data_IF_668415335468
#
_entry.id   IF_668415335468
#
_cell.length_a   1.000
_cell.length_b   1.000
_cell.length_c   1.000
_cell.angle_alpha   90.00
_cell.angle_beta   90.00
_cell.angle_gamma   90.00
#
_symmetry.space_group_name_H-M   'P 1'
#
loop_
_entity.id
_entity.type
_entity.pdbx_description
1 polymer ?
#
# COMPACT_ATOMS: atom_id res chain seq x y z
N UNK A 1 2.10 1.85 39.05
CA UNK A 1 1.21 0.77 38.37
C UNK A 1 2.41 0.24 37.56
N UNK A 2 1.70 -1.63 37.17
CA UNK A 2 2.78 -2.23 36.06
C UNK A 2 1.43 -2.49 34.63
N UNK A 3 2.09 -2.74 33.69
CA UNK A 3 1.44 -2.51 32.48
C UNK A 3 0.60 -4.04 32.93
N UNK A 4 1.06 -5.03 33.56
CA UNK A 4 -0.47 -5.82 34.17
C UNK A 4 -1.34 -5.18 35.13
N UNK A 5 -1.27 -4.79 35.66
CA UNK A 5 -2.36 -4.09 36.29
C UNK A 5 -3.02 -3.16 35.22
N UNK A 6 -2.36 -2.56 34.30
CA UNK A 6 -3.47 -1.79 33.46
C UNK A 6 -4.17 -2.90 32.16
N UNK A 7 -3.60 -3.66 31.94
CA UNK A 7 -4.32 -4.85 31.12
C UNK A 7 -5.43 -5.22 31.46
N UNK A 8 -5.32 -6.23 32.68
CA UNK A 8 -6.09 -6.44 34.26
C UNK A 8 -8.08 -5.74 34.48
N UNK A 9 -7.01 -4.04 34.10
CA UNK A 9 -8.53 -2.78 34.17
C UNK A 9 -8.99 -2.85 33.19
N UNK A 10 -8.45 -2.87 32.24
CA UNK A 10 -8.91 -2.24 30.71
C UNK A 10 -9.14 -3.09 29.79
N UNK A 11 -8.50 -4.34 29.80
CA UNK A 11 -8.53 -5.19 28.39
C UNK A 11 -9.34 -7.14 29.02
N UNK A 12 -9.32 -7.45 27.84
CA UNK A 12 -9.46 -8.72 28.07
C UNK A 12 -8.99 -9.47 27.32
N UNK A 13 -8.32 -10.78 27.80
CA UNK A 13 -7.46 -11.55 26.77
C UNK A 13 -8.22 -11.96 25.10
N UNK A 14 -8.25 -11.76 23.98
CA UNK A 14 -8.90 -11.55 22.82
C UNK A 14 -8.47 -12.79 22.01
N UNK A 15 -7.18 -12.79 21.26
CA UNK A 15 -6.42 -14.56 21.00
C UNK A 15 -5.45 -14.97 21.77
N UNK A 16 -5.90 -16.30 22.27
CA UNK A 16 -4.65 -17.24 23.14
C UNK A 16 -4.66 -18.22 23.07
N UNK A 17 -3.96 -19.09 23.36
CA UNK A 17 -3.01 -20.75 22.95
C UNK A 17 -3.48 -20.77 24.97
N UNK A 18 -3.55 -21.98 25.15
CA UNK A 18 -3.31 -22.54 26.01
C UNK A 18 -2.44 -22.41 27.36
N UNK A 19 -1.63 -21.84 27.13
CA UNK A 19 -0.39 -21.24 27.79
C UNK A 19 -0.20 -19.62 27.13
N UNK A 20 -0.23 -18.72 26.13
CA UNK A 20 0.35 -17.58 26.03
C UNK A 20 -0.87 -16.64 25.52
N UNK A 21 -0.94 -15.38 26.08
CA UNK A 21 -1.88 -14.58 25.40
C UNK A 21 -1.27 -13.76 24.34
N UNK A 22 -1.68 -13.70 22.89
CA UNK A 22 -1.60 -12.87 21.56
C UNK A 22 -1.81 -11.60 21.38
N UNK A 23 -3.52 -11.49 21.85
CA UNK A 23 -3.57 -10.15 21.97
C UNK A 23 -4.48 -9.57 22.75
N UNK A 24 -5.31 -8.53 23.25
CA UNK A 24 -5.91 -7.81 23.71
C UNK A 24 -7.17 -7.00 23.53
N UNK A 25 -8.56 -6.96 23.56
CA UNK A 25 -9.52 -6.58 23.42
C UNK A 25 -9.96 -5.24 24.64
N UNK A 26 -9.85 -4.30 24.18
CA UNK A 26 -10.59 -3.67 25.53
C UNK A 26 -11.72 -4.02 26.02
N UNK A 27 -12.15 -3.91 27.19
CA UNK A 27 -12.96 -3.98 27.99
C UNK A 27 -14.17 -2.76 27.40
N UNK A 28 -15.42 -2.98 27.59
CA UNK A 28 -16.95 -2.57 27.57
C UNK A 28 -16.58 -0.97 28.31
N UNK A 29 -16.42 0.41 27.46
CA UNK A 29 -16.07 1.61 28.41
C UNK A 29 -14.88 2.01 28.20
N UNK A 30 -14.10 0.71 28.26
CA UNK A 30 -12.89 1.12 28.30
C UNK A 30 -11.77 1.58 27.91
N UNK A 31 -11.84 2.17 26.91
CA UNK A 31 -11.54 3.29 26.07
C UNK A 31 -11.73 4.68 26.52
N UNK A 32 -13.15 5.02 26.58
CA UNK A 32 -13.71 6.68 27.48
C UNK A 32 -12.94 6.39 28.35
N UNK A 33 -12.90 5.36 29.43
CA UNK A 33 -12.13 6.07 30.41
C UNK A 33 -10.93 6.39 30.65
N UNK A 34 -10.11 5.40 29.89
CA UNK A 34 -8.68 6.07 29.13
C UNK A 34 -8.75 7.15 28.49
N UNK A 35 -9.32 7.61 27.53
CA UNK A 35 -9.54 8.82 27.14
C UNK A 35 -9.89 9.97 28.14
N UNK A 36 -10.91 10.02 28.81
CA UNK A 36 -10.83 10.35 29.86
C UNK A 36 -9.61 10.95 31.23
N UNK A 37 -8.77 9.88 31.33
CA UNK A 37 -7.53 9.62 32.13
C UNK A 37 -6.36 10.38 31.69
N UNK A 38 -6.14 10.67 30.05
CA UNK A 38 -4.76 11.15 29.86
C UNK A 38 -5.67 12.53 28.74
N UNK A 39 -6.78 12.95 29.54
CA UNK A 39 -7.57 14.20 28.40
C UNK A 39 -7.00 15.50 28.89
N UNK A 40 -6.21 15.73 30.23
CA UNK A 40 -5.39 16.38 30.70
C UNK A 40 -4.27 16.71 30.31
N UNK A 41 -3.24 15.59 30.19
CA UNK A 41 -1.93 15.45 29.77
C UNK A 41 -1.46 15.22 28.29
N UNK A 42 -2.72 14.69 27.38
CA UNK A 42 -2.72 14.61 25.95
C UNK A 42 -3.77 15.22 25.09
N UNK A 43 -3.61 15.52 24.65
CA UNK A 43 -4.45 16.19 22.93
C UNK A 43 -4.09 14.94 21.74
N UNK A 44 -5.76 14.82 21.52
CA UNK A 44 -5.49 13.82 20.10
C UNK A 44 -5.73 14.79 18.87
N UNK A 45 -5.32 15.52 18.11
CA UNK A 45 -5.52 16.68 17.17
C UNK A 45 -4.96 15.50 15.78
N UNK A 46 -5.97 15.73 15.10
CA UNK A 46 -6.09 15.61 13.51
C UNK A 46 -5.61 16.65 12.51
N UNK A 47 -4.72 16.50 11.59
CA UNK A 47 -3.95 17.70 11.36
C UNK A 47 -5.16 18.84 10.21
N UNK A 48 -6.15 17.82 9.80
CA UNK A 48 -7.53 18.33 9.21
C UNK A 48 -7.94 19.50 9.95
N UNK A 49 -8.55 19.24 11.44
CA UNK A 49 -8.81 19.91 12.32
C UNK A 49 -8.18 21.37 12.52
N UNK A 50 -7.00 21.44 12.63
CA UNK A 50 -6.36 22.72 12.99
C UNK A 50 -5.11 23.48 11.54
N UNK A 51 -5.20 22.48 10.67
CA UNK A 51 -4.16 22.99 9.62
C UNK A 51 -4.93 22.87 8.54
N UNK A 52 -4.62 24.43 7.96
CA UNK A 52 -5.45 24.51 6.35
C UNK A 52 -4.32 23.62 5.15
N UNK A 53 -4.91 22.97 5.16
CA UNK A 53 -4.25 21.43 3.96
C UNK A 53 -5.50 21.73 2.62
N UNK A 54 -4.69 21.60 1.87
CA UNK A 54 -5.08 21.74 0.50
C UNK A 54 -5.98 20.50 -0.07
N UNK A 55 -7.20 20.33 -0.66
CA UNK A 55 -7.61 19.26 -1.32
C UNK A 55 -6.86 18.06 -1.43
N UNK A 56 -7.31 16.59 -0.76
CA UNK A 56 -6.97 15.43 -1.04
C UNK A 56 -7.83 14.71 -1.93
N UNK A 57 -7.69 14.60 -3.27
CA UNK A 57 -8.28 14.02 -4.33
C UNK A 57 -7.84 12.69 -4.82
N UNK A 58 -8.61 11.31 -4.42
CA UNK A 58 -8.27 9.70 -5.10
C UNK A 58 -8.51 9.75 -6.77
N UNK A 59 -8.07 8.96 -7.29
CA UNK A 59 -8.34 8.84 -8.36
C UNK A 59 -7.89 6.86 -8.49
N UNK A 60 -8.72 6.03 -8.76
CA UNK A 60 -8.62 4.84 -9.43
C UNK A 60 -8.70 4.78 -10.63
N UNK A 61 -7.48 4.37 -11.19
CA UNK A 61 -7.06 4.05 -12.81
C UNK A 61 -7.20 2.53 -12.86
N UNK A 62 -8.62 2.23 -13.86
CA UNK A 62 -8.47 0.76 -13.58
C UNK A 62 -7.76 0.12 -14.91
N UNK A 63 -6.55 -1.04 -14.44
CA UNK A 63 -5.99 -1.61 -15.23
C UNK A 63 -6.39 -2.91 -15.97
N UNK A 64 -6.74 -3.21 -17.03
CA UNK A 64 -7.80 -4.09 -17.89
C UNK A 64 -6.38 -5.05 -18.47
N UNK A 65 -6.19 -6.49 -18.02
CA UNK A 65 -4.89 -7.11 -18.91
C UNK A 65 -5.99 -8.17 -19.56
N UNK A 66 -5.15 -7.67 -20.95
CA UNK A 66 -4.80 -8.20 -21.81
C UNK A 66 -5.15 -9.43 -22.14
N UNK A 67 -6.13 -10.51 -23.52
CA UNK A 67 -6.36 -11.86 -23.17
C UNK A 67 -5.33 -12.63 -22.27
N UNK A 68 -3.84 -12.45 -22.82
CA UNK A 68 -3.00 -13.49 -22.84
C UNK A 68 -2.55 -12.92 -21.28
N UNK A 69 -2.23 -11.93 -21.05
CA UNK A 69 -2.02 -11.68 -19.57
C UNK A 69 -3.01 -12.01 -18.46
N UNK A 70 -4.46 -11.89 -18.91
CA UNK A 70 -5.36 -12.06 -17.82
C UNK A 70 -5.10 -13.82 -17.80
N UNK A 71 -5.07 -14.43 -19.07
CA UNK A 71 -4.65 -15.90 -18.77
C UNK A 71 -3.73 -16.13 -18.12
N UNK A 72 -2.43 -16.04 -17.94
CA UNK A 72 -1.30 -16.18 -17.50
C UNK A 72 -1.28 -15.55 -15.81
N UNK A 73 -2.10 -14.68 -15.67
CA UNK A 73 -2.41 -13.83 -14.54
C UNK A 73 -3.47 -14.79 -13.52
N UNK A 74 -4.48 -15.42 -14.28
CA UNK A 74 -5.22 -16.40 -13.74
C UNK A 74 -4.64 -17.97 -13.35
N UNK A 75 -3.77 -17.94 -14.06
CA UNK A 75 -3.56 -19.24 -13.87
C UNK A 75 -1.99 -19.44 -12.56
N UNK A 76 -1.76 -17.99 -12.47
CA UNK A 76 -0.40 -18.11 -11.12
C UNK A 76 -1.39 -17.84 -10.35
N UNK A 77 -2.12 -17.01 -10.46
CA UNK A 77 -3.01 -16.62 -9.46
C UNK A 77 -3.50 -18.03 -8.54
N UNK A 78 -4.35 -19.02 -9.67
CA UNK A 78 -4.74 -20.04 -9.47
C UNK A 78 -3.79 -21.12 -8.87
N UNK A 79 -2.99 -21.43 -8.88
CA UNK A 79 -1.70 -22.04 -9.07
C UNK A 79 -0.55 -21.75 -7.42
N UNK A 80 -0.84 -20.13 -7.34
CA UNK A 80 -0.28 -19.90 -6.02
C UNK A 80 -1.06 -20.20 -5.15
N UNK A 81 -2.46 -19.71 -5.21
CA UNK A 81 -3.60 -20.26 -4.36
C UNK A 81 -3.81 -21.40 -3.81
N UNK A 82 -4.09 -22.45 -4.64
CA UNK A 82 -3.79 -23.90 -4.44
C UNK A 82 -2.49 -24.47 -3.86
N UNK A 83 -1.39 -23.86 -3.87
CA UNK A 83 -0.41 -24.21 -2.71
C UNK A 83 -0.81 -24.23 -1.47
N UNK A 84 -1.54 -23.66 -1.18
CA UNK A 84 -1.57 -23.44 0.52
C UNK A 84 -2.90 -24.56 0.89
N UNK A 85 -2.08 -24.60 2.16
CA UNK A 85 -3.17 -25.37 3.12
C UNK A 85 -3.96 -24.85 3.68
N UNK A 86 -5.54 -24.57 3.68
CA UNK A 86 -6.81 -24.28 4.66
C UNK A 86 -6.86 -24.32 5.99
N UNK A 87 -5.97 -25.59 6.23
CA UNK A 87 -5.67 -26.22 7.60
C UNK A 87 -5.13 -25.22 8.48
N UNK A 88 -4.18 -24.35 8.05
CA UNK A 88 -2.53 -23.79 8.90
C UNK A 88 -2.65 -21.93 8.11
N UNK A 89 -4.36 -21.30 7.74
CA UNK A 89 -3.66 -20.15 7.23
C UNK A 89 -3.26 -19.39 8.38
N UNK A 90 -1.72 -19.02 8.90
CA UNK A 90 -1.55 -17.97 9.70
C UNK A 90 -1.30 -16.68 9.41
N UNK A 91 -1.33 -15.33 10.32
CA UNK A 91 -1.21 -13.96 9.55
C UNK A 91 0.62 -14.39 8.66
N UNK A 92 1.46 -15.42 8.84
CA UNK A 92 2.62 -15.14 7.95
C UNK A 92 2.51 -15.60 6.72
N UNK A 93 1.49 -16.89 6.67
CA UNK A 93 1.51 -17.29 5.23
C UNK A 93 0.07 -16.68 4.30
N UNK A 94 -0.49 -16.08 5.17
CA UNK A 94 -1.58 -15.18 4.02
C UNK A 94 -0.31 -13.48 3.83
N UNK A 95 0.24 -13.33 4.61
CA UNK A 95 1.50 -12.15 3.91
C UNK A 95 2.32 -12.17 3.15
N UNK A 96 2.68 -13.75 2.83
CA UNK A 96 3.82 -14.33 1.96
C UNK A 96 2.49 -14.60 0.78
N UNK A 97 1.62 -14.82 0.65
CA UNK A 97 0.64 -14.95 -0.44
C UNK A 97 0.11 -14.16 -0.89
N UNK A 98 -0.47 -12.88 -0.08
CA UNK A 98 -0.96 -11.32 -0.64
C UNK A 98 0.34 -10.99 -1.36
N UNK A 99 1.58 -10.91 -0.49
CA UNK A 99 2.72 -10.71 -1.05
C UNK A 99 3.14 -10.88 -2.96
N UNK A 100 2.64 -12.45 -2.89
CA UNK A 100 3.31 -12.70 -4.61
C UNK A 100 1.56 -12.62 -5.44
N UNK A 101 0.31 -12.26 -4.52
CA UNK A 101 -0.42 -11.67 -5.34
C UNK A 101 -0.76 -10.75 -6.18
N UNK A 102 -0.42 -9.34 -5.01
CA UNK A 102 0.42 -8.25 -5.66
C UNK A 102 1.88 -7.85 -6.51
N UNK A 103 2.80 -8.95 -7.05
CA UNK A 103 4.07 -9.32 -7.29
C UNK A 103 3.06 -9.29 -8.31
N UNK A 104 1.52 -10.20 -8.41
CA UNK A 104 1.39 -10.65 -9.74
C UNK A 104 0.33 -9.71 -10.49
N UNK A 105 -0.35 -9.23 -9.75
CA UNK A 105 -0.99 -7.81 -10.29
C UNK A 105 -0.11 -6.25 -10.41
N UNK A 106 1.48 -6.51 -10.29
CA UNK A 106 2.23 -5.68 -10.81
C UNK A 106 2.97 -5.85 -12.25
N UNK A 107 2.80 -7.35 -12.55
CA UNK A 107 2.95 -7.82 -13.73
C UNK A 107 4.80 -8.57 -13.54
N UNK A 108 4.78 -8.81 -12.78
CA UNK A 108 6.14 -9.89 -12.64
C UNK A 108 5.86 -10.64 -11.22
N UNK A 109 6.65 -11.93 -11.42
CA UNK A 109 7.10 -12.22 -9.85
C UNK A 109 8.25 -13.57 -9.45
N UNK A 110 9.13 -13.09 -8.56
CA UNK A 110 10.15 -13.84 -8.20
C UNK A 110 9.70 -15.24 -7.99
N UNK A 111 10.81 -15.93 -8.96
CA UNK A 111 10.35 -17.95 -8.56
C UNK A 111 11.27 -18.17 -6.87
N UNK A 112 11.09 -19.93 -7.30
CA UNK A 112 11.86 -20.00 -5.72
C UNK A 112 13.32 -19.88 -5.71
N UNK A 113 14.10 -19.32 -7.13
CA UNK A 113 15.81 -18.92 -7.23
C UNK A 113 15.95 -17.37 -6.79
N UNK A 114 15.01 -16.79 -6.36
CA UNK A 114 14.94 -15.47 -6.51
C UNK A 114 14.93 -14.52 -8.17
N UNK A 115 14.82 -15.10 -9.48
CA UNK A 115 14.64 -14.80 -10.55
C UNK A 115 13.33 -13.47 -10.99
N UNK A 116 13.49 -12.95 -11.74
CA UNK A 116 12.60 -11.92 -12.13
C UNK A 116 11.32 -12.76 -13.33
N UNK A 117 10.40 -13.09 -13.03
CA UNK A 117 9.33 -14.20 -14.52
C UNK A 117 8.36 -12.81 -14.87
N UNK A 118 8.51 -12.37 -15.56
CA UNK A 118 7.85 -11.15 -15.78
C UNK A 118 6.24 -11.81 -16.65
N UNK A 119 4.92 -11.48 -16.57
CA UNK A 119 4.02 -11.95 -16.71
C UNK A 119 3.30 -11.16 -17.65
N UNK A 120 2.92 -9.32 -17.19
CA UNK A 120 2.58 -8.76 -18.18
C UNK A 120 3.33 -7.27 -18.30
N UNK A 121 3.07 -6.58 -18.75
CA UNK A 121 3.32 -4.94 -19.10
C UNK A 121 1.91 -4.00 -19.01
N UNK A 122 0.74 -4.44 -18.37
CA UNK A 122 -0.59 -3.54 -18.71
C UNK A 122 -0.65 -2.63 -17.79
N UNK A 123 0.21 -2.36 -16.71
CA UNK A 123 0.49 -2.25 -15.58
C UNK A 123 1.01 -0.95 -15.83
N UNK A 124 2.14 -1.29 -16.47
CA UNK A 124 3.44 -0.35 -16.95
C UNK A 124 3.15 0.83 -17.96
N UNK A 125 2.33 0.29 -18.76
CA UNK A 125 1.61 1.06 -19.96
C UNK A 125 0.29 1.94 -19.68
N UNK A 126 -0.22 1.51 -18.58
CA UNK A 126 -1.04 2.21 -18.03
C UNK A 126 -0.40 3.55 -17.05
N UNK A 127 0.78 3.09 -16.55
CA UNK A 127 1.79 4.46 -15.86
C UNK A 127 1.60 5.53 -17.26
N UNK A 128 2.57 4.84 -18.29
CA UNK A 128 3.15 6.04 -19.05
C UNK A 128 1.89 6.13 -19.53
N UNK A 129 0.57 6.04 -19.44
CA UNK A 129 -0.40 6.76 -20.26
C UNK A 129 -1.13 7.63 -18.91
N UNK A 130 -1.02 7.38 -17.65
CA UNK A 130 -1.24 8.28 -16.45
C UNK A 130 0.52 9.47 -16.89
N UNK A 131 1.35 9.01 -16.57
CA UNK A 131 2.25 10.62 -16.71
C UNK A 131 2.29 11.62 -17.81
N UNK A 132 1.95 10.40 -19.22
CA UNK A 132 1.76 11.71 -20.24
C UNK A 132 0.74 12.33 -20.20
N UNK A 133 -0.62 12.34 -19.26
CA UNK A 133 -1.99 12.92 -18.96
C UNK A 133 -1.19 14.13 -17.85
N UNK A 134 -0.50 13.81 -16.92
CA UNK A 134 0.24 14.69 -16.38
C UNK A 134 0.97 15.87 -16.74
N UNK A 135 0.91 16.11 -18.27
CA UNK A 135 0.99 17.01 -18.95
C UNK A 135 2.39 17.94 -18.37
N UNK A 136 3.79 17.45 -17.77
CA UNK A 136 5.01 17.64 -17.48
C UNK A 136 4.41 18.09 -15.90
N UNK A 137 3.84 17.96 -15.20
CA UNK A 137 3.56 17.83 -13.91
C UNK A 137 4.28 17.10 -13.23
N UNK A 138 5.31 17.17 -12.13
CA UNK A 138 5.89 15.85 -11.44
C UNK A 138 4.94 15.44 -10.36
N UNK A 139 5.65 14.19 -10.61
CA UNK A 139 4.85 13.25 -9.64
C UNK A 139 5.39 12.72 -8.74
N UNK A 140 5.29 11.12 -7.45
CA UNK A 140 5.90 10.68 -7.29
C UNK A 140 5.67 9.48 -7.47
N UNK A 141 6.32 8.33 -7.69
CA UNK A 141 5.85 6.90 -8.13
C UNK A 141 6.10 5.91 -6.95
N UNK A 142 5.10 5.51 -6.48
CA UNK A 142 5.33 4.38 -5.01
C UNK A 142 5.48 2.50 -5.69
N UNK A 143 6.61 2.39 -5.12
CA UNK A 143 6.62 1.10 -6.04
C UNK A 143 6.73 0.16 -4.89
N UNK A 144 6.46 -1.30 -4.69
CA UNK A 144 6.92 -2.02 -3.45
C UNK A 144 8.16 -2.86 -3.57
N UNK A 145 8.38 -3.57 -4.99
CA UNK A 145 9.11 -4.76 -5.28
C UNK A 145 10.64 -4.09 -6.08
N UNK A 146 11.57 -4.71 -5.88
CA UNK A 146 12.93 -4.42 -6.73
C UNK A 146 12.43 -4.76 -7.92
N UNK A 147 12.04 -5.62 -8.65
CA UNK A 147 11.59 -5.70 -10.08
C UNK A 147 10.76 -4.74 -10.61
N UNK A 148 9.57 -4.02 -9.59
CA UNK A 148 9.03 -3.03 -10.35
C UNK A 148 9.73 -1.85 -10.43
N UNK A 149 10.56 -1.35 -9.63
CA UNK A 149 11.92 -0.10 -9.25
C UNK A 149 12.68 -0.83 -11.22
N UNK A 150 12.92 -1.58 -11.09
CA UNK A 150 13.47 -1.81 -12.50
C UNK A 150 12.96 -2.23 -13.50
N UNK A 151 11.95 -2.19 -13.89
CA UNK A 151 11.01 -2.26 -14.84
C UNK A 151 10.31 -0.97 -14.85
N UNK A 152 10.03 -0.25 -13.98
CA UNK A 152 9.58 1.45 -14.39
C UNK A 152 10.76 2.17 -14.84
N UNK A 153 12.14 1.56 -14.35
CA UNK A 153 13.68 2.65 -14.74
C UNK A 153 13.50 2.78 -16.64
N UNK A 154 13.01 0.94 -16.82
CA UNK A 154 12.96 0.84 -18.24
C UNK A 154 12.18 1.61 -19.17
N UNK A 155 11.08 1.29 -18.70
CA UNK A 155 9.96 1.83 -19.00
C UNK A 155 9.90 3.25 -19.25
N UNK A 156 10.38 4.05 -18.41
CA UNK A 156 10.77 5.51 -18.08
C UNK A 156 12.01 5.98 -19.46
N UNK A 157 12.62 5.40 -19.55
CA UNK A 157 14.03 5.76 -20.65
C UNK A 157 13.89 6.43 -21.32
N UNK A 158 12.32 5.97 -22.16
CA UNK A 158 11.97 6.19 -23.46
C UNK A 158 11.71 7.72 -22.98
N UNK A 159 10.96 8.07 -21.98
CA UNK A 159 10.01 9.41 -22.24
C UNK A 159 10.83 10.69 -21.86
N UNK A 160 12.44 10.32 -22.11
CA UNK A 160 13.21 11.84 -21.51
C UNK A 160 12.98 12.31 -20.84
N UNK A 161 11.95 12.55 -19.64
CA UNK A 161 12.28 12.67 -18.22
C UNK A 161 12.93 12.48 -17.74
N UNK A 162 13.31 13.62 -16.44
CA UNK A 162 14.43 12.97 -15.53
C UNK A 162 13.42 11.68 -14.36
N UNK A 163 14.37 11.70 -13.89
CA UNK A 163 13.50 10.00 -13.14
C UNK A 163 14.51 10.02 -12.32
N UNK A 164 14.56 9.77 -11.21
CA UNK A 164 15.33 9.46 -10.31
C UNK A 164 14.76 8.36 -9.15
N UNK A 165 15.63 7.83 -8.55
CA UNK A 165 15.01 6.95 -7.33
C UNK A 165 15.15 7.47 -5.88
N UNK A 166 14.28 7.60 -4.87
CA UNK A 166 14.81 8.20 -3.81
C UNK A 166 15.93 7.42 -2.95
N UNK A 167 16.81 7.66 -2.96
CA UNK A 167 17.76 7.33 -1.67
C UNK A 167 18.26 8.30 -0.18
N UNK A 168 18.03 9.76 -0.54
CA UNK A 168 18.02 9.97 0.91
C UNK A 168 17.75 11.63 0.66
N UNK A 169 18.92 12.42 0.89
CA UNK A 169 18.76 14.13 1.34
C UNK A 169 19.28 15.12 -0.25
N UNK A 170 19.83 14.25 -1.15
CA UNK A 170 19.65 14.89 -2.11
C UNK A 170 18.91 14.37 -3.12
N UNK A 171 18.20 13.73 -2.98
CA UNK A 171 16.78 14.11 -4.00
C UNK A 171 15.70 14.27 -3.66
N UNK A 172 15.67 14.30 -2.31
CA UNK A 172 14.80 15.51 -1.77
C UNK A 172 14.73 16.81 -2.25
N UNK A 173 15.75 17.73 -2.21
CA UNK A 173 16.58 18.81 -2.31
C UNK A 173 16.19 19.34 -3.88
N UNK A 174 16.60 18.11 -5.05
CA UNK A 174 16.72 17.96 -5.86
C UNK A 174 15.40 18.16 -6.81
N UNK A 175 14.29 17.44 -5.84
CA UNK A 175 12.42 17.12 -6.01
C UNK A 175 12.21 18.81 -5.49
N UNK A 176 12.40 18.95 -4.65
CA UNK A 176 11.66 20.47 -3.51
C UNK A 176 12.13 21.65 -5.20
N UNK A 177 14.11 21.59 -5.57
CA UNK A 177 14.25 22.47 -6.47
C UNK A 177 13.76 22.16 -7.79
N UNK A 178 12.55 21.26 -7.81
CA UNK A 178 11.85 20.86 -9.20
C UNK A 178 12.85 20.52 -10.52
N UNK A 179 14.48 20.24 -9.99
CA UNK A 179 15.15 18.90 -10.92
C UNK A 179 14.73 17.83 -11.42
N UNK A 180 13.79 17.31 -10.62
CA UNK A 180 13.19 15.36 -10.98
C UNK A 180 11.50 15.74 -11.06
N UNK A 181 11.94 15.20 -12.59
CA UNK A 181 10.24 14.85 -13.32
C UNK A 181 9.13 13.64 -12.33
N UNK A 182 9.74 12.72 -12.11
CA UNK A 182 9.39 11.69 -11.60
C UNK A 182 10.43 11.16 -10.41
N UNK A 183 10.01 11.08 -9.31
CA UNK A 183 10.78 10.43 -7.81
C UNK A 183 9.86 9.08 -8.06
N UNK A 184 10.82 8.33 -8.03
CA UNK A 184 10.60 6.89 -7.73
C UNK A 184 10.80 6.55 -6.35
N UNK A 185 10.27 5.85 -5.81
CA UNK A 185 9.96 5.97 -3.94
C UNK A 185 8.99 4.27 -3.85
N UNK A 186 10.22 4.07 -2.79
CA UNK A 186 9.42 2.75 -2.20
C UNK A 186 8.85 2.99 -0.35
N UNK A 187 7.95 3.03 -0.29
CA UNK A 187 7.36 3.59 1.13
C UNK A 187 7.77 3.28 2.63
N UNK A 188 7.96 1.57 2.20
CA UNK A 188 8.77 1.12 3.19
C UNK A 188 10.60 1.57 3.85
N UNK A 189 11.43 2.25 2.54
CA UNK A 189 12.33 2.03 2.76
C UNK A 189 12.52 4.21 3.54
N UNK A 190 11.74 4.88 3.08
CA UNK A 190 11.30 5.95 3.35
C UNK A 190 11.49 6.30 5.08
N UNK A 191 12.59 6.55 5.35
CA UNK A 191 12.40 7.16 6.41
C UNK A 191 11.51 8.46 6.61
N UNK A 192 11.34 8.70 8.66
CA UNK A 192 10.45 9.23 8.88
C UNK A 192 11.24 10.90 8.31
N UNK A 193 9.99 12.21 8.21
CA UNK A 193 10.42 13.67 8.58
C UNK A 193 10.65 13.88 6.76
N UNK A 194 10.44 13.59 5.84
CA UNK A 194 10.38 14.02 4.45
C UNK A 194 9.02 14.79 4.39
N UNK A 195 10.10 15.95 3.48
CA UNK A 195 9.41 17.27 2.99
C UNK A 195 9.45 17.07 1.50
N UNK A 196 8.38 16.64 0.98
CA UNK A 196 8.35 16.77 -0.29
C UNK A 196 6.85 17.55 -1.41
N UNK A 197 6.49 18.18 -0.23
CA UNK A 197 5.33 19.15 -0.83
C UNK A 197 6.04 20.37 -1.61
N UNK A 198 7.06 20.96 -2.15
CA UNK A 198 6.99 21.61 -2.95
C UNK A 198 7.59 21.05 -4.51
N UNK A 199 8.08 19.95 -4.37
CA UNK A 199 8.48 19.71 -6.09
C UNK A 199 7.20 18.98 -6.63
N UNK A 200 6.28 18.96 -6.38
CA UNK A 200 5.09 18.74 -6.76
C UNK A 200 3.89 18.12 -5.74
N UNK A 201 2.92 17.84 -6.87
CA UNK A 201 1.45 17.81 -6.01
C UNK A 201 0.65 16.08 -6.59
N UNK A 202 1.33 15.64 -7.71
CA UNK A 202 0.87 13.71 -7.67
C UNK A 202 1.94 12.88 -7.14
N UNK A 203 0.49 11.76 -6.89
CA UNK A 203 1.31 10.07 -5.98
C UNK A 203 0.71 9.32 -7.09
N UNK A 204 1.67 8.61 -7.85
CA UNK A 204 0.70 7.27 -8.42
C UNK A 204 1.28 6.37 -7.90
N UNK A 205 -0.03 5.33 -6.97
CA UNK A 205 0.36 3.96 -6.79
C UNK A 205 1.01 2.76 -7.65
N UNK A 206 2.05 2.70 -8.42
CA UNK A 206 2.18 1.70 -9.15
C UNK A 206 2.01 -0.11 -8.32
N UNK A 207 2.77 0.43 -7.35
CA UNK A 207 2.35 -0.74 -5.97
C UNK A 207 1.26 -0.35 -5.28
N UNK A 208 0.77 -0.84 -5.01
CA UNK A 208 -0.39 -1.14 -3.42
C UNK A 208 0.26 -1.78 -2.89
N UNK A 209 0.35 -1.31 -1.43
CA UNK A 209 0.81 -2.14 0.07
C UNK A 209 -0.75 -2.31 1.10
N UNK A 210 -0.27 -3.21 1.74
CA UNK A 210 -1.13 -3.47 2.71
C UNK A 210 -1.42 -2.88 4.07
N UNK A 211 -0.27 -1.80 4.17
CA UNK A 211 -0.72 -0.94 5.60
C UNK A 211 -0.48 0.22 5.54
N UNK A 212 -2.15 0.53 5.60
CA UNK A 212 -2.77 1.75 6.03
C UNK A 212 -2.00 2.79 6.81
N UNK A 213 -1.02 2.29 7.42
CA UNK A 213 -0.03 3.22 8.17
C UNK A 213 0.67 3.84 7.13
N UNK A 214 1.70 3.00 6.65
CA UNK A 214 2.68 3.25 4.80
C UNK A 214 2.10 4.42 3.76
N UNK A 215 0.62 3.84 3.72
CA UNK A 215 -0.32 4.75 2.64
C UNK A 215 -0.66 6.01 2.86
N UNK A 216 -0.85 6.34 4.31
CA UNK A 216 -1.27 7.26 4.58
C UNK A 216 0.26 8.31 5.15
N UNK A 217 1.31 7.61 5.72
CA UNK A 217 2.16 8.49 5.68
C UNK A 217 2.98 8.68 4.25
N UNK A 218 3.18 8.00 3.27
CA UNK A 218 3.23 8.34 2.28
C UNK A 218 2.62 9.86 1.95
N UNK A 219 1.18 9.66 1.71
CA UNK A 219 0.15 10.51 0.89
C UNK A 219 0.83 11.76 1.69
N UNK A 220 1.08 12.25 2.90
CA UNK A 220 1.37 13.00 4.22
C UNK A 220 3.18 13.64 3.50
N UNK A 221 3.43 13.20 2.74
CA UNK A 221 4.74 14.05 2.04
C UNK A 221 4.31 15.22 1.68
N UNK A 222 3.38 14.82 0.23
CA UNK A 222 2.85 16.21 -0.60
C UNK A 222 1.58 16.65 -0.18
N UNK A 223 0.55 15.97 0.89
CA UNK A 223 -0.53 16.43 1.50
C UNK A 223 -0.50 17.21 2.74
N UNK A 224 0.35 18.26 2.92
CA UNK A 224 0.94 18.70 4.29
C UNK A 224 0.80 20.31 4.29
N UNK A 225 0.58 20.75 5.33
CA UNK A 225 1.00 22.72 5.55
C UNK A 225 1.77 23.04 4.19
N UNK A 226 1.71 24.01 3.51
CA UNK A 226 2.52 24.83 2.81
C UNK A 226 2.03 24.42 1.04
N UNK A 227 1.62 23.08 1.17
CA UNK A 227 1.00 22.26 -0.41
C UNK A 227 0.22 23.61 -1.26
N UNK A 228 0.51 24.01 -2.16
CA UNK A 228 -0.83 25.08 -2.83
C UNK A 228 -1.33 24.74 -3.78
N UNK A 229 -1.19 23.08 -3.95
CA UNK A 229 -2.49 22.90 -4.90
C UNK A 229 -3.18 21.66 -4.20
N UNK A 230 -4.62 20.90 -4.91
CA UNK A 230 -4.65 20.03 -4.49
C UNK A 230 -4.15 18.58 -4.96
N UNK A 231 -3.78 17.99 -4.07
CA UNK A 231 -3.06 16.75 -3.85
C UNK A 231 -3.72 15.36 -4.61
N UNK A 232 -3.30 15.37 -5.68
CA UNK A 232 -3.74 14.43 -6.47
C UNK A 232 -3.38 12.62 -6.38
N UNK A 233 -4.03 11.28 -5.90
CA UNK A 233 -3.27 10.43 -5.20
C UNK A 233 -4.54 9.48 -6.68
N UNK A 234 -3.05 8.91 -7.54
CA UNK A 234 -3.88 8.28 -8.53
C UNK A 234 -3.37 6.40 -8.10
N UNK A 235 -3.99 5.80 -7.99
CA UNK A 235 -3.94 4.54 -7.92
C UNK A 235 -4.23 3.42 -9.25
N UNK A 236 -3.00 2.50 -9.84
CA UNK A 236 -3.25 2.06 -10.89
C UNK A 236 -3.87 0.46 -10.08
N UNK A 237 -5.24 0.02 -10.43
CA UNK A 237 -6.24 -0.89 -9.70
C UNK A 237 -6.02 -1.66 -11.09
N UNK A 238 -5.47 -3.14 -10.99
CA UNK A 238 -6.29 -4.01 -12.08
C UNK A 238 -7.25 -4.76 -11.69
N UNK A 239 -8.14 -4.96 -12.31
CA UNK A 239 -9.56 -5.16 -12.35
C UNK A 239 -9.49 -7.02 -11.93
N UNK A 240 -10.02 -7.72 -10.73
CA UNK A 240 -10.09 -8.65 -10.48
C UNK A 240 -9.44 -8.79 -10.00
N UNK A 241 -8.33 -8.02 -9.92
CA UNK A 241 -7.05 -8.37 -9.06
C UNK A 241 -6.90 -8.15 -7.51
N UNK A 242 -5.62 -8.36 -6.54
CA UNK A 242 -5.64 -8.18 -5.54
C UNK A 242 -5.82 -6.74 -4.92
N UNK A 243 -5.20 -6.18 -6.29
CA UNK A 243 -5.18 -4.25 -6.14
C UNK A 243 -6.51 -3.85 -5.27
N UNK A 244 -7.94 -4.52 -6.16
CA UNK A 244 -9.35 -4.16 -5.61
C UNK A 244 -9.43 -4.19 -3.84
N UNK A 245 -9.17 -5.57 -3.83
CA UNK A 245 -9.22 -5.74 -2.28
C UNK A 245 -8.44 -5.09 -1.52
N UNK A 246 -7.31 -4.70 -1.62
CA UNK A 246 -6.47 -3.54 -0.74
C UNK A 246 -6.97 -2.08 -0.74
N UNK A 247 -7.28 -1.72 -2.41
CA UNK A 247 -8.15 -0.26 -2.12
C UNK A 247 -9.44 -0.27 -1.29
N UNK A 248 -10.28 -1.48 -1.04
CA UNK A 248 -11.44 -1.30 -0.52
C UNK A 248 -10.76 -1.33 1.13
N UNK A 249 -9.88 -2.16 1.29
CA UNK A 249 -9.27 -2.24 2.35
C UNK A 249 -8.78 -0.78 3.41
N UNK A 250 -8.18 0.16 2.11
CA UNK A 250 -7.40 1.05 2.59
C UNK A 250 -8.42 2.22 2.93
N UNK A 251 -9.79 2.53 2.33
CA UNK A 251 -11.11 3.07 2.77
C UNK A 251 -11.73 2.77 3.85
N UNK A 252 -11.56 1.56 4.26
CA UNK A 252 -12.38 0.74 5.91
C UNK A 252 -11.59 1.98 7.09
N UNK A 253 -12.18 2.36 7.78
CA UNK A 253 -11.17 2.66 8.86
C UNK A 253 -11.47 1.80 9.97
N UNK A 254 -11.73 0.35 9.88
CA UNK A 254 -11.88 -0.66 10.98
C UNK A 254 -10.98 -1.76 10.14
N UNK A 255 -10.20 -2.43 11.00
CA UNK A 255 -9.47 -3.95 10.89
C UNK A 255 -9.30 -4.39 9.64
N UNK A 256 -8.26 -3.02 8.53
CA UNK A 256 -8.00 -3.74 7.28
C UNK A 256 -7.45 -5.18 6.89
N UNK A 257 -6.55 -5.40 7.95
CA UNK A 257 -5.98 -6.84 8.40
C UNK A 257 -7.14 -8.51 7.95
N UNK A 258 -8.38 -7.70 8.74
CA UNK A 258 -9.23 -9.08 9.15
C UNK A 258 -10.27 -9.13 7.87
N UNK A 259 -10.17 -7.68 6.70
CA UNK A 259 -10.67 -7.53 5.34
C UNK A 259 -9.71 -8.31 4.35
N UNK A 260 -8.80 -7.95 5.04
CA UNK A 260 -7.70 -9.07 3.53
C UNK A 260 -7.80 -10.03 3.95
N UNK A 261 -7.62 -10.90 5.07
CA UNK A 261 -7.48 -12.08 5.31
C UNK A 261 -9.14 -12.93 4.90
N UNK A 262 -9.90 -12.01 5.07
CA UNK A 262 -11.43 -12.49 4.75
C UNK A 262 -11.48 -12.47 2.82
N UNK A 263 -11.00 -11.35 2.57
CA UNK A 263 -10.79 -11.53 0.78
C UNK A 263 -10.16 -12.74 0.47
N UNK A 264 -8.95 -12.53 0.76
CA UNK A 264 -7.88 -13.97 1.10
C UNK A 264 -8.39 -15.55 0.73
N UNK A 265 -9.62 -15.51 1.96
CA UNK A 265 -10.08 -17.02 1.49
C UNK A 265 -10.73 -17.08 0.58
N UNK A 266 -12.13 -16.11 0.38
CA UNK A 266 -12.87 -15.83 -0.69
C UNK A 266 -11.91 -16.29 -2.11
N UNK A 267 -11.21 -15.56 -2.34
CA UNK A 267 -10.12 -16.06 -3.62
C UNK A 267 -9.88 -17.28 -3.29
N UNK A 268 -9.37 -17.88 -2.38
CA UNK A 268 -9.03 -19.58 -2.41
C UNK A 268 -10.04 -20.37 -2.59
N UNK A 269 -11.12 -20.22 -1.59
CA UNK A 269 -12.50 -21.25 -1.90
C UNK A 269 -12.66 -21.17 -3.32
N UNK A 270 -12.35 -20.04 -4.27
CA UNK A 270 -13.27 -19.73 -5.72
C UNK A 270 -12.27 -20.89 -6.83
N UNK A 271 -10.60 -20.12 -5.80
CA UNK A 271 -9.57 -21.22 -6.86
C UNK A 271 -9.88 -22.85 -6.56
N UNK A 272 -10.30 -23.39 -5.18
CA UNK A 272 -10.75 -24.59 -5.50
C UNK A 272 -12.12 -25.43 -5.93
N UNK A 273 -12.84 -24.49 -6.24
CA UNK A 273 -14.49 -24.35 -6.56
C UNK A 273 -14.26 -25.08 -8.30
N UNK A 274 -13.25 -23.83 -9.01
CA UNK A 274 -12.78 -23.88 -10.20
C UNK A 274 -11.72 -24.80 -10.82
N UNK A 275 -11.39 -26.05 -9.75
CA UNK A 275 -10.31 -26.54 -10.18
C UNK A 275 -11.03 -28.53 -9.57
N UNK A 276 -11.96 -28.23 -9.00
CA UNK A 276 -13.04 -29.37 -8.78
C UNK A 276 -13.73 -29.80 -10.03
#
# INVERSE_FOLDING_TARGET
RTITSYRDAYFVPDKRSRTTIFSYAPKLGAADEIYRRISDICISMKSEDYLDLPELIYEDIPVKLDPAAQKAYDRLERDTLLQVDETVITAGSAATLRGKLLQLCNGAVYDEDGNVITVHDCKIEALLETVEQLSGQHAIICYNFKHDRDRLLQALEATRLRVRVYEGKAEEDDWNAGNIDLLLMQPASCGYGLNLQEGGHHIIWFGLNDSLELYQQTNKRLHRQGQPYPVIVHHLVVLGGTDEDVIKSLGGKANAQDSLLEALKVRIQKAKEAAA
#
